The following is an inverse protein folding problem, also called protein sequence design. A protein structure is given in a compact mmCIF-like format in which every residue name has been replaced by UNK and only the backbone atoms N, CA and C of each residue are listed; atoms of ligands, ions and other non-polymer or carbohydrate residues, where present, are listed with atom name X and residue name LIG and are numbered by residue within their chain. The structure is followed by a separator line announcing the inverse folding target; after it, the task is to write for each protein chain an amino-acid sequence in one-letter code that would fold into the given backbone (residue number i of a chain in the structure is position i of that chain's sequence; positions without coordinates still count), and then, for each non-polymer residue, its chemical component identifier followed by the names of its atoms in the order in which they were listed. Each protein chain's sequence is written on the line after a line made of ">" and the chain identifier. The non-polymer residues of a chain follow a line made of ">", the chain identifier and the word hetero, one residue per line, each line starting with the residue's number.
data_IF_596794727297
#
_entry.id   IF_596794727297
#
_cell.length_a   1.000
_cell.length_b   1.000
_cell.length_c   1.000
_cell.angle_alpha   90.00
_cell.angle_beta   90.00
_cell.angle_gamma   90.00
#
_symmetry.space_group_name_H-M   'P 1'
#
loop_
_entity.id
_entity.type
_entity.pdbx_description
1 polymer ?
#
# COMPACT_ATOMS: atom_id res chain seq x y z
N UNK A 1 -37.33 -23.62 -41.73
CA UNK A 1 -36.53 -23.77 -39.75
C UNK A 1 -36.14 -21.97 -39.51
N UNK A 2 -36.16 -21.44 -38.53
CA UNK A 2 -35.11 -20.37 -38.01
C UNK A 2 -34.54 -20.57 -37.00
N UNK A 3 -33.61 -19.25 -36.65
CA UNK A 3 -32.77 -19.80 -35.76
C UNK A 3 -32.87 -18.24 -34.87
N UNK A 4 -32.53 -18.17 -33.68
CA UNK A 4 -32.66 -17.30 -32.72
C UNK A 4 -31.32 -17.11 -32.21
N UNK A 5 -31.00 -16.22 -31.13
CA UNK A 5 -30.18 -16.31 -30.14
C UNK A 5 -30.95 -15.55 -28.39
N UNK A 6 -30.78 -16.62 -27.49
CA UNK A 6 -31.06 -16.67 -26.15
C UNK A 6 -31.26 -14.45 -25.86
N UNK A 7 -32.93 -14.69 -24.93
CA UNK A 7 -32.85 -13.60 -24.97
C UNK A 7 -33.90 -12.47 -26.33
N UNK A 8 -33.80 -13.06 -27.89
CA UNK A 8 -34.56 -12.29 -28.65
C UNK A 8 -35.87 -13.44 -28.86
N UNK A 9 -36.62 -12.37 -29.56
CA UNK A 9 -38.15 -12.68 -30.43
C UNK A 9 -37.48 -13.48 -31.42
N UNK A 10 -38.51 -14.19 -32.12
CA UNK A 10 -38.64 -14.57 -33.72
C UNK A 10 -39.09 -13.55 -34.40
N UNK A 11 -38.69 -13.40 -35.17
CA UNK A 11 -39.16 -12.15 -36.66
C UNK A 11 -40.21 -12.55 -37.26
N UNK A 12 -40.80 -13.47 -37.24
CA UNK A 12 -42.45 -14.16 -37.90
C UNK A 12 -42.62 -13.84 -39.06
N UNK A 13 -41.23 -14.03 -39.93
CA UNK A 13 -41.46 -14.12 -41.18
C UNK A 13 -40.74 -15.26 -42.12
N UNK A 14 -40.82 -15.24 -43.19
CA UNK A 14 -39.82 -16.17 -44.13
C UNK A 14 -40.52 -17.44 -44.00
N UNK A 15 -41.40 -17.84 -45.02
CA UNK A 15 -42.25 -19.18 -45.93
C UNK A 15 -41.60 -19.77 -47.18
N UNK A 16 -41.55 -20.60 -47.28
CA UNK A 16 -41.50 -21.14 -48.51
C UNK A 16 -42.58 -21.82 -49.09
N UNK A 17 -43.37 -21.92 -50.55
CA UNK A 17 -44.39 -22.28 -51.00
C UNK A 17 -43.73 -23.15 -51.99
N UNK A 18 -44.68 -24.18 -52.43
CA UNK A 18 -44.45 -25.27 -53.59
C UNK A 18 -45.97 -25.89 -53.97
N UNK A 19 -45.91 -26.23 -54.87
CA UNK A 19 -47.42 -27.11 -55.42
C UNK A 19 -47.85 -25.97 -56.38
N UNK A 20 -47.74 -24.94 -56.67
CA UNK A 20 -48.41 -24.36 -57.90
C UNK A 20 -48.81 -24.88 -59.12
N UNK A 21 -49.21 -24.56 -59.93
CA UNK A 21 -49.46 -25.18 -60.91
C UNK A 21 -49.40 -24.05 -62.15
N UNK A 22 -48.63 -24.72 -63.25
CA UNK A 22 -48.63 -23.73 -64.49
C UNK A 22 -47.35 -22.21 -63.39
N UNK A 23 -48.16 -21.30 -64.10
CA UNK A 23 -47.16 -19.87 -63.65
C UNK A 23 -47.72 -19.32 -62.72
N UNK A 24 -48.84 -19.82 -61.71
CA UNK A 24 -48.95 -19.31 -60.55
C UNK A 24 -48.07 -19.32 -59.86
N UNK A 25 -47.96 -18.54 -58.82
CA UNK A 25 -47.16 -18.08 -57.52
C UNK A 25 -47.67 -17.46 -56.46
N UNK A 26 -47.13 -17.05 -55.29
CA UNK A 26 -47.59 -16.23 -54.22
C UNK A 26 -48.44 -15.32 -54.38
N UNK A 27 -48.38 -14.85 -55.52
CA UNK A 27 -49.38 -13.70 -55.80
C UNK A 27 -50.96 -14.05 -55.77
N UNK A 28 -51.23 -15.84 -55.94
CA UNK A 28 -52.80 -16.19 -56.13
C UNK A 28 -53.01 -16.01 -54.89
N UNK A 29 -52.16 -16.27 -53.66
CA UNK A 29 -52.00 -16.48 -51.82
C UNK A 29 -52.72 -14.81 -51.28
N UNK A 30 -54.09 -15.21 -50.63
CA UNK A 30 -54.76 -14.03 -49.47
C UNK A 30 -54.55 -14.81 -48.51
N UNK A 31 -55.48 -13.29 -47.72
CA UNK A 31 -55.30 -13.96 -46.30
C UNK A 31 -53.59 -13.50 -45.39
N UNK A 32 -53.50 -13.47 -44.39
CA UNK A 32 -52.14 -12.91 -43.85
C UNK A 32 -51.38 -14.12 -43.08
N UNK A 33 -50.50 -14.16 -43.24
CA UNK A 33 -49.07 -14.52 -43.17
C UNK A 33 -48.60 -14.76 -41.17
N UNK A 34 -48.91 -15.47 -40.64
CA UNK A 34 -48.90 -15.65 -39.31
C UNK A 34 -48.37 -16.98 -38.80
N UNK A 35 -47.67 -16.54 -37.85
CA UNK A 35 -47.12 -18.06 -37.05
C UNK A 35 -46.96 -18.02 -35.91
N UNK A 36 -47.04 -19.35 -35.32
CA UNK A 36 -47.34 -20.01 -34.15
C UNK A 36 -45.96 -20.60 -33.18
N UNK A 37 -45.91 -20.71 -32.60
CA UNK A 37 -44.70 -21.57 -31.41
C UNK A 37 -44.91 -21.01 -30.23
N UNK A 38 -44.25 -22.42 -29.26
CA UNK A 38 -44.03 -22.58 -27.79
C UNK A 38 -43.20 -21.58 -27.30
N UNK A 39 -42.22 -21.22 -28.02
CA UNK A 39 -40.99 -20.38 -27.18
C UNK A 39 -41.61 -19.13 -26.85
N UNK A 40 -41.29 -18.58 -25.94
CA UNK A 40 -41.43 -17.24 -25.06
C UNK A 40 -40.00 -16.67 -25.20
N UNK A 41 -39.71 -15.65 -24.99
CA UNK A 41 -38.93 -14.48 -24.84
C UNK A 41 -38.31 -14.85 -23.14
N UNK A 42 -36.86 -15.37 -23.64
CA UNK A 42 -36.10 -16.27 -22.12
C UNK A 42 -36.09 -17.28 -21.94
N UNK A 43 -37.01 -18.32 -22.64
CA UNK A 43 -37.11 -19.59 -22.33
C UNK A 43 -35.51 -20.29 -23.00
N UNK A 44 -35.17 -20.97 -22.54
CA UNK A 44 -34.04 -21.64 -22.16
C UNK A 44 -33.75 -22.11 -23.77
N UNK A 45 -32.25 -22.31 -24.04
CA UNK A 45 -31.84 -22.52 -24.75
C UNK A 45 -32.16 -23.93 -25.89
N UNK A 46 -32.69 -23.91 -27.14
CA UNK A 46 -32.93 -25.75 -27.25
C UNK A 46 -33.52 -25.36 -28.91
N UNK A 47 -34.70 -26.59 -29.06
CA UNK A 47 -35.18 -26.73 -30.31
C UNK A 47 -37.02 -26.54 -30.01
N UNK A 48 -37.81 -25.72 -30.82
CA UNK A 48 -39.26 -25.77 -30.61
C UNK A 48 -39.67 -25.34 -31.79
N UNK A 49 -40.96 -25.84 -32.11
CA UNK A 49 -42.10 -26.29 -33.49
C UNK A 49 -42.14 -24.03 -33.48
N UNK A 50 -41.99 -24.28 -35.10
CA UNK A 50 -42.77 -23.18 -35.47
C UNK A 50 -43.42 -23.30 -36.62
N UNK A 51 -44.76 -23.13 -36.53
CA UNK A 51 -45.99 -23.32 -37.66
C UNK A 51 -46.60 -22.12 -38.22
N UNK A 52 -46.05 -21.89 -39.59
CA UNK A 52 -47.03 -20.82 -40.13
C UNK A 52 -48.59 -21.09 -40.57
N UNK A 53 -49.69 -19.77 -40.66
CA UNK A 53 -50.86 -20.21 -40.78
C UNK A 53 -51.47 -19.10 -41.35
N UNK A 54 -52.65 -18.65 -41.24
CA UNK A 54 -53.31 -17.56 -41.96
C UNK A 54 -53.47 -17.18 -43.35
N UNK A 55 -53.10 -17.79 -44.49
CA UNK A 55 -53.22 -17.75 -45.61
C UNK A 55 -53.85 -18.36 -46.55
N UNK A 56 -54.52 -18.25 -47.39
CA UNK A 56 -55.79 -18.49 -48.07
C UNK A 56 -55.91 -18.74 -50.13
N UNK A 57 -56.37 -19.46 -49.95
CA UNK A 57 -56.38 -19.11 -51.71
C UNK A 57 -57.84 -20.01 -52.32
N UNK A 58 -58.40 -19.22 -53.33
CA UNK A 58 -59.29 -19.80 -54.05
C UNK A 58 -59.42 -21.21 -54.75
N UNK A 59 -58.19 -21.49 -55.33
CA UNK A 59 -57.74 -22.63 -56.17
C UNK A 59 -57.34 -23.47 -55.24
N UNK A 60 -56.65 -23.53 -54.13
CA UNK A 60 -55.80 -24.44 -53.70
C UNK A 60 -56.44 -24.69 -52.24
N UNK A 61 -56.23 -25.98 -51.44
CA UNK A 61 -55.96 -26.33 -50.40
C UNK A 61 -54.71 -26.03 -49.42
N UNK A 62 -54.67 -25.36 -48.94
CA UNK A 62 -53.05 -25.02 -48.21
C UNK A 62 -52.78 -25.79 -47.19
N UNK A 63 -51.71 -26.54 -47.08
CA UNK A 63 -51.45 -27.30 -45.68
C UNK A 63 -49.86 -26.56 -45.08
N UNK A 64 -50.13 -26.58 -44.08
CA UNK A 64 -48.98 -26.01 -43.55
C UNK A 64 -48.25 -26.36 -42.45
N UNK A 65 -46.98 -26.79 -43.00
CA UNK A 65 -45.60 -27.57 -42.49
C UNK A 65 -45.37 -27.05 -41.18
N UNK A 66 -44.83 -27.45 -40.49
CA UNK A 66 -44.06 -27.00 -39.01
C UNK A 66 -42.63 -27.25 -39.37
N UNK A 67 -42.19 -25.94 -39.00
CA UNK A 67 -40.52 -26.41 -38.95
C UNK A 67 -40.24 -26.32 -38.01
N UNK A 68 -38.59 -25.89 -37.21
CA UNK A 68 -38.14 -26.25 -36.61
C UNK A 68 -37.45 -24.23 -36.11
N UNK A 69 -37.76 -24.17 -34.80
CA UNK A 69 -37.07 -22.49 -34.05
C UNK A 69 -36.08 -23.55 -33.63
N UNK A 70 -34.32 -22.68 -33.59
CA UNK A 70 -33.23 -23.32 -32.90
C UNK A 70 -33.03 -21.85 -32.21
N UNK A 71 -33.14 -22.07 -31.18
CA UNK A 71 -32.77 -20.76 -30.20
C UNK A 71 -31.32 -21.15 -29.71
N UNK A 72 -29.94 -20.26 -30.07
CA UNK A 72 -28.44 -20.98 -29.52
C UNK A 72 -28.90 -19.98 -28.48
N UNK A 73 -27.23 -20.10 -27.59
CA UNK A 73 -26.58 -19.22 -26.46
C UNK A 73 -26.54 -18.26 -27.04
N UNK A 74 -26.69 -16.95 -26.44
CA UNK A 74 -26.09 -15.62 -26.83
C UNK A 74 -24.80 -15.38 -25.80
N UNK A 75 -23.92 -14.23 -26.39
CA UNK A 75 -22.87 -14.07 -25.90
C UNK A 75 -22.82 -13.37 -25.03
N UNK A 76 -21.77 -13.28 -24.08
CA UNK A 76 -21.54 -12.50 -22.67
C UNK A 76 -20.48 -11.09 -23.16
N UNK A 77 -21.21 -9.79 -23.25
CA UNK A 77 -20.77 -8.91 -23.29
C UNK A 77 -20.67 -8.07 -22.11
N UNK A 78 -18.78 -7.79 -21.63
CA UNK A 78 -18.58 -7.29 -20.73
C UNK A 78 -17.79 -5.93 -20.89
N UNK A 79 -18.55 -5.23 -19.83
CA UNK A 79 -18.09 -3.65 -19.73
C UNK A 79 -17.08 -3.77 -18.42
N UNK A 80 -15.50 -3.56 -18.59
CA UNK A 80 -14.76 -4.00 -17.66
C UNK A 80 -14.38 -3.60 -16.23
N UNK A 81 -14.25 -3.81 -15.36
CA UNK A 81 -13.99 -3.23 -14.41
C UNK A 81 -12.87 -2.54 -14.43
N UNK A 82 -12.76 -1.10 -13.41
CA UNK A 82 -11.78 0.36 -13.80
C UNK A 82 -10.78 -0.02 -12.73
N UNK A 83 -9.85 0.16 -12.81
CA UNK A 83 -8.33 -0.01 -11.61
C UNK A 83 -8.62 1.17 -10.71
N UNK A 84 -8.95 1.29 -9.31
CA UNK A 84 -9.11 2.69 -8.55
C UNK A 84 -8.02 3.04 -8.53
N UNK A 85 -7.73 4.74 -8.96
CA UNK A 85 -6.29 5.46 -8.86
C UNK A 85 -6.02 5.33 -8.15
N UNK A 86 -4.87 6.17 -7.74
CA UNK A 86 -4.23 7.21 -6.27
C UNK A 86 -4.35 6.05 -4.79
N UNK A 87 -4.52 4.95 -4.87
CA UNK A 87 -4.40 4.10 -3.64
C UNK A 87 -3.15 4.20 -3.15
N UNK A 88 -3.23 4.47 -2.02
CA UNK A 88 -2.04 5.05 -1.07
C UNK A 88 -1.92 3.59 0.23
N UNK A 89 -1.09 3.23 0.60
CA UNK A 89 -0.92 2.47 1.88
C UNK A 89 -1.40 2.87 3.42
N UNK A 90 -2.66 2.55 3.73
CA UNK A 90 -3.16 3.66 4.75
C UNK A 90 -3.25 2.77 5.56
N UNK A 91 -2.74 1.47 6.04
CA UNK A 91 -3.13 0.28 7.18
C UNK A 91 -3.94 0.02 6.99
N UNK A 92 -5.23 0.14 6.33
CA UNK A 92 -6.74 0.02 6.21
C UNK A 92 -7.02 -0.34 4.55
N UNK A 93 -8.17 -1.89 4.37
CA UNK A 93 -8.74 -2.92 3.79
C UNK A 93 -9.13 -1.56 2.65
N UNK A 94 -8.57 -1.41 0.95
CA UNK A 94 -9.20 -0.81 0.10
C UNK A 94 -9.37 -1.89 -0.96
N UNK A 95 -10.85 -1.53 -1.43
CA UNK A 95 -11.05 -1.94 -3.18
C UNK A 95 -10.53 -1.81 -4.13
N UNK A 96 -9.97 -2.65 -4.45
CA UNK A 96 -8.79 -2.17 -6.02
C UNK A 96 -9.75 -2.18 -7.27
N UNK A 97 -10.95 -2.53 -7.41
CA UNK A 97 -11.01 -1.50 -8.69
C UNK A 97 -12.88 -1.08 -8.31
N UNK A 98 -13.81 -0.61 -9.28
CA UNK A 98 -15.02 -0.16 -9.64
C UNK A 98 -15.64 -1.45 -10.36
N UNK A 99 -16.41 -1.89 -9.90
CA UNK A 99 -17.20 -3.29 -10.72
C UNK A 99 -17.38 -2.83 -11.95
N UNK A 100 -17.42 -4.12 -12.95
CA UNK A 100 -17.67 -3.97 -14.62
C UNK A 100 -18.76 -4.21 -14.04
N UNK A 101 -19.52 -4.24 -15.50
CA UNK A 101 -21.06 -4.93 -16.02
C UNK A 101 -21.11 -5.72 -17.41
N UNK A 102 -22.26 -6.50 -16.75
CA UNK A 102 -22.25 -7.62 -17.91
C UNK A 102 -23.45 -7.79 -18.41
N UNK A 103 -24.06 -8.13 -19.59
CA UNK A 103 -25.29 -8.24 -20.08
C UNK A 103 -26.49 -9.86 -19.63
N UNK A 104 -25.36 -10.46 -19.26
CA UNK A 104 -25.86 -11.92 -18.79
C UNK A 104 -24.83 -12.23 -17.53
N UNK A 105 -25.37 -12.92 -16.78
CA UNK A 105 -24.68 -13.58 -15.43
C UNK A 105 -24.11 -12.77 -14.43
N UNK A 106 -23.31 -13.48 -13.71
CA UNK A 106 -22.63 -12.06 -12.66
C UNK A 106 -21.42 -12.08 -13.24
N UNK A 107 -20.39 -10.71 -13.03
CA UNK A 107 -19.32 -10.72 -13.25
C UNK A 107 -18.70 -11.21 -12.08
N UNK A 108 -17.47 -11.94 -11.34
CA UNK A 108 -16.65 -12.65 -10.68
C UNK A 108 -15.53 -11.81 -10.76
N UNK A 109 -15.03 -12.42 -9.55
CA UNK A 109 -13.56 -11.20 -9.53
C UNK A 109 -12.51 -12.43 -8.38
N UNK A 110 -11.18 -12.12 -9.00
CA UNK A 110 -10.37 -13.14 -8.12
C UNK A 110 -9.26 -12.67 -8.39
N UNK A 111 -8.23 -13.10 -7.06
CA UNK A 111 -6.95 -12.22 -7.08
C UNK A 111 -5.29 -13.48 -7.12
N UNK A 112 -6.20 -14.30 -7.33
CA UNK A 112 -5.33 -15.60 -7.20
C UNK A 112 -5.34 -16.35 -8.53
N UNK A 113 -6.48 -15.73 -9.57
CA UNK A 113 -7.00 -16.12 -10.86
C UNK A 113 -7.37 -17.62 -10.80
N UNK A 114 -7.66 -18.30 -9.40
CA UNK A 114 -8.65 -19.84 -9.75
C UNK A 114 -9.47 -19.58 -8.86
N UNK A 115 -9.53 -18.62 -7.44
CA UNK A 115 -10.63 -18.47 -6.66
C UNK A 115 -11.43 -17.52 -7.09
N UNK A 116 -12.82 -17.50 -7.79
CA UNK A 116 -13.59 -16.24 -7.81
C UNK A 116 -14.91 -15.93 -7.05
N UNK A 117 -15.38 -15.43 -6.65
CA UNK A 117 -16.40 -14.26 -6.23
C UNK A 117 -16.96 -13.33 -6.68
N UNK A 118 -18.07 -12.72 -5.99
CA UNK A 118 -18.87 -11.67 -6.47
C UNK A 118 -18.28 -10.44 -5.75
N UNK A 119 -17.65 -10.35 -5.04
CA UNK A 119 -17.19 -9.35 -4.09
C UNK A 119 -16.09 -8.64 -4.96
N UNK A 120 -16.27 -7.11 -4.72
CA UNK A 120 -15.03 -6.28 -5.38
C UNK A 120 -13.51 -6.65 -4.52
N UNK A 121 -12.42 -6.99 -5.07
CA UNK A 121 -11.35 -7.64 -4.22
C UNK A 121 -10.71 -6.01 -3.84
N UNK A 122 -10.18 -6.68 -2.46
CA UNK A 122 -9.54 -5.49 -1.52
C UNK A 122 -8.89 -5.88 -1.04
N UNK A 123 -7.54 -4.83 -1.04
CA UNK A 123 -6.33 -5.58 0.01
C UNK A 123 -5.69 -3.93 0.61
N UNK A 124 -4.69 -4.49 1.42
CA UNK A 124 -4.26 -3.52 2.06
C UNK A 124 -2.64 -2.66 2.09
N UNK A 125 -1.76 -3.42 1.54
CA UNK A 125 -0.86 -3.51 1.37
C UNK A 125 0.04 -3.01 -0.12
N UNK A 126 0.86 -2.37 0.07
CA UNK A 126 1.71 -1.33 -0.88
C UNK A 126 2.28 -2.56 -1.76
N UNK A 127 1.64 -2.68 -2.81
CA UNK A 127 2.21 -3.22 -4.29
C UNK A 127 1.15 -3.38 -5.69
N UNK A 128 1.57 -3.99 -6.51
CA UNK A 128 0.91 -4.25 -7.95
C UNK A 128 -0.32 -5.21 -7.49
N UNK A 129 -1.33 -5.45 -7.91
CA UNK A 129 -2.17 -6.22 -7.74
C UNK A 129 -2.63 -6.56 -9.21
N UNK A 130 -2.75 -7.88 -9.46
CA UNK A 130 -3.23 -8.78 -10.62
C UNK A 130 -5.09 -9.10 -10.15
N UNK A 131 -6.00 -8.06 -10.28
CA UNK A 131 -7.89 -8.55 -10.69
C UNK A 131 -7.72 -9.12 -11.61
N UNK A 132 -8.15 -10.59 -11.24
CA UNK A 132 -9.08 -11.11 -12.97
C UNK A 132 -10.60 -10.91 -12.23
N UNK A 133 -10.89 -11.36 -13.83
CA UNK A 133 -12.63 -11.20 -14.22
C UNK A 133 -12.80 -11.87 -15.08
N UNK A 134 -14.27 -12.62 -14.88
CA UNK A 134 -14.79 -13.67 -15.90
C UNK A 134 -16.17 -13.76 -15.71
N UNK A 135 -17.19 -13.82 -16.47
CA UNK A 135 -18.44 -14.72 -16.16
C UNK A 135 -18.51 -15.92 -16.83
N UNK A 136 -19.43 -16.56 -15.53
CA UNK A 136 -19.55 -18.14 -16.23
C UNK A 136 -20.61 -18.00 -17.11
N UNK A 137 -20.01 -19.13 -17.57
CA UNK A 137 -21.40 -19.87 -18.86
C UNK A 137 -22.51 -20.40 -18.43
N UNK A 138 -23.37 -20.53 -18.85
CA UNK A 138 -24.92 -21.20 -18.62
C UNK A 138 -25.09 -22.21 -19.91
N UNK A 139 -26.72 -22.92 -19.61
CA UNK A 139 -26.89 -23.34 -20.74
C UNK A 139 -27.60 -22.51 -21.70
N UNK A 140 -27.77 -21.31 -21.37
CA UNK A 140 -28.62 -20.17 -22.02
C UNK A 140 -27.83 -19.14 -23.06
N UNK A 141 -25.87 -19.58 -22.38
CA UNK A 141 -25.28 -17.93 -22.86
C UNK A 141 -23.72 -18.84 -22.83
N UNK A 142 -23.15 -18.29 -23.72
CA UNK A 142 -21.31 -18.78 -23.17
C UNK A 142 -20.44 -17.69 -22.46
N UNK A 143 -19.48 -18.37 -22.04
CA UNK A 143 -18.66 -18.00 -20.74
C UNK A 143 -18.01 -16.50 -21.32
N UNK A 144 -17.90 -15.94 -20.58
CA UNK A 144 -16.83 -14.66 -20.64
C UNK A 144 -15.25 -15.37 -20.21
N UNK A 145 -14.70 -15.68 -20.96
CA UNK A 145 -12.88 -16.34 -20.53
C UNK A 145 -12.01 -15.29 -19.52
N UNK A 146 -11.56 -15.53 -18.76
CA UNK A 146 -11.26 -14.45 -17.51
C UNK A 146 -10.19 -13.84 -18.59
N UNK A 147 -10.15 -12.23 -17.95
CA UNK A 147 -9.38 -11.13 -18.01
C UNK A 147 -8.92 -10.38 -17.02
N UNK A 148 -8.14 -9.56 -17.41
CA UNK A 148 -7.28 -9.18 -16.00
C UNK A 148 -7.17 -7.74 -16.02
N UNK A 149 -6.75 -7.25 -15.15
CA UNK A 149 -7.03 -5.51 -14.79
C UNK A 149 -5.86 -5.46 -13.66
N UNK A 150 -4.31 -4.44 -13.79
CA UNK A 150 -3.84 -4.09 -13.01
C UNK A 150 -3.99 -3.06 -12.00
N UNK A 151 -3.67 -2.72 -10.66
CA UNK A 151 -4.18 -2.06 -9.75
C UNK A 151 -2.78 -1.78 -9.03
N UNK A 152 -2.52 -0.72 -8.53
CA UNK A 152 -1.19 -0.20 -7.51
C UNK A 152 -1.95 0.28 -6.66
N UNK A 153 -1.54 -0.02 -5.36
CA UNK A 153 -1.49 0.40 -4.05
C UNK A 153 0.04 0.87 -3.72
N UNK A 154 0.33 2.38 -3.93
CA UNK A 154 1.48 2.78 -3.95
C UNK A 154 2.14 2.87 -2.12
N UNK A 155 3.29 2.70 -1.93
CA UNK A 155 4.02 3.13 -0.79
C UNK A 155 3.34 4.44 -0.12
N UNK A 156 3.15 4.77 1.37
CA UNK A 156 3.06 6.16 2.16
C UNK A 156 3.90 6.26 1.84
N UNK A 157 3.85 8.31 1.96
CA UNK A 157 5.10 8.78 2.43
C UNK A 157 5.12 8.56 4.25
N UNK A 158 6.34 8.65 4.81
CA UNK A 158 6.34 9.13 5.85
C UNK A 158 6.53 10.81 6.30
N UNK A 159 5.70 10.82 7.43
CA UNK A 159 5.28 12.16 8.15
C UNK A 159 6.49 12.42 9.13
N UNK A 160 7.05 13.25 9.61
CA UNK A 160 8.00 13.21 10.57
C UNK A 160 7.79 14.66 11.65
N UNK A 161 7.13 14.46 12.46
CA UNK A 161 7.26 15.64 13.76
C UNK A 161 8.33 15.64 14.41
N UNK A 162 9.41 16.56 14.03
CA UNK A 162 10.78 16.34 14.35
C UNK A 162 11.08 16.34 15.62
N UNK A 163 12.23 15.41 16.61
CA UNK A 163 12.60 15.71 17.74
C UNK A 163 12.58 17.45 18.00
N UNK A 164 13.11 17.45 19.20
CA UNK A 164 13.00 19.02 19.98
C UNK A 164 14.29 19.08 20.96
N UNK A 165 15.09 19.87 20.93
CA UNK A 165 16.26 20.20 21.47
C UNK A 165 16.51 20.32 23.08
N UNK A 166 16.61 19.81 24.10
CA UNK A 166 16.19 19.99 25.43
C UNK A 166 17.30 20.92 25.38
N UNK A 167 16.17 22.19 26.29
CA UNK A 167 17.11 23.14 26.70
C UNK A 167 17.83 23.85 27.79
N UNK A 168 18.49 24.31 28.13
CA UNK A 168 19.25 24.73 30.04
C UNK A 168 19.90 23.45 30.28
N UNK A 169 20.45 22.78 29.61
CA UNK A 169 21.15 21.79 30.09
C UNK A 169 22.01 21.94 30.57
N UNK A 170 22.81 21.32 31.60
CA UNK A 170 23.97 21.95 32.41
C UNK A 170 24.41 20.78 32.87
N UNK A 171 26.05 20.70 32.79
CA UNK A 171 26.52 19.71 33.50
C UNK A 171 26.67 19.28 34.36
N UNK A 172 25.84 18.04 34.73
CA UNK A 172 25.62 17.57 36.35
C UNK A 172 26.23 16.67 36.68
N UNK A 173 27.40 16.02 36.12
CA UNK A 173 28.70 14.34 36.01
C UNK A 173 27.22 13.42 36.21
N UNK A 174 25.92 13.52 35.67
CA UNK A 174 24.81 12.58 35.06
C UNK A 174 24.78 12.66 33.48
N UNK A 175 24.36 11.40 33.18
CA UNK A 175 23.69 11.19 32.62
C UNK A 175 22.52 12.03 32.03
N UNK A 176 21.92 12.73 31.02
CA UNK A 176 20.93 13.68 30.34
C UNK A 176 20.29 13.33 29.16
N UNK A 177 18.69 13.13 28.61
CA UNK A 177 18.56 12.64 27.72
C UNK A 177 18.50 13.84 26.54
N UNK A 178 19.06 14.19 25.49
CA UNK A 178 19.37 15.22 24.90
C UNK A 178 18.02 16.39 23.73
N UNK A 179 17.08 14.85 23.51
CA UNK A 179 16.13 15.12 23.05
C UNK A 179 14.59 14.83 23.41
N UNK A 180 13.40 16.23 23.17
CA UNK A 180 12.21 15.37 23.72
C UNK A 180 11.50 14.62 21.99
N UNK A 181 11.29 13.03 22.57
CA UNK A 181 11.01 11.98 21.05
C UNK A 181 9.99 12.94 20.49
N UNK A 182 10.29 12.96 18.78
CA UNK A 182 9.60 12.86 17.72
C UNK A 182 8.84 12.17 17.79
N UNK A 183 7.79 11.87 16.29
CA UNK A 183 6.71 11.60 16.13
C UNK A 183 6.33 11.25 14.72
N UNK A 184 5.93 10.34 14.34
CA UNK A 184 5.49 9.63 13.22
C UNK A 184 4.29 8.65 12.99
N UNK A 185 4.12 8.99 11.52
CA UNK A 185 2.89 8.27 11.02
C UNK A 185 3.02 6.80 10.76
N UNK A 186 4.28 6.44 10.45
CA UNK A 186 4.41 5.18 9.80
C UNK A 186 5.87 4.86 10.86
N UNK A 187 6.35 3.37 11.28
CA UNK A 187 7.43 3.11 11.68
C UNK A 187 7.87 3.59 12.98
N UNK A 188 8.80 3.22 13.03
CA UNK A 188 9.64 3.76 14.36
C UNK A 188 10.40 5.00 14.33
N UNK A 189 10.74 5.93 14.75
CA UNK A 189 11.82 7.39 14.26
C UNK A 189 12.49 6.64 15.49
N UNK A 190 14.14 6.82 14.63
CA UNK A 190 15.20 6.20 15.43
C UNK A 190 16.09 7.39 15.57
N UNK A 191 17.05 7.30 16.24
CA UNK A 191 17.76 7.97 16.80
C UNK A 191 19.77 7.81 16.88
N UNK A 192 20.57 8.93 16.55
CA UNK A 192 21.93 8.54 16.70
C UNK A 192 22.65 9.35 17.09
N UNK A 193 23.94 8.94 18.18
CA UNK A 193 24.57 10.11 17.85
C UNK A 193 26.09 10.55 17.13
N UNK A 194 26.36 9.23 16.49
CA UNK A 194 27.54 8.80 15.35
C UNK A 194 27.20 8.80 13.99
N UNK A 195 25.73 9.03 13.43
CA UNK A 195 25.07 9.08 12.30
C UNK A 195 25.19 7.87 11.57
N UNK A 196 25.52 6.32 12.25
CA UNK A 196 26.00 4.80 11.89
C UNK A 196 24.50 4.69 12.42
N UNK A 197 25.07 3.83 13.87
CA UNK A 197 23.98 3.12 14.86
C UNK A 197 22.75 3.99 15.32
N UNK A 198 21.37 3.67 14.68
CA UNK A 198 20.25 3.84 14.97
C UNK A 198 19.39 3.24 15.76
N UNK A 199 19.23 3.60 17.12
CA UNK A 199 18.03 2.91 18.16
C UNK A 199 16.86 3.72 17.91
N UNK A 200 15.96 3.10 18.69
CA UNK A 200 14.85 3.84 19.48
C UNK A 200 14.73 3.98 20.42
N UNK A 201 16.02 4.23 21.28
CA UNK A 201 16.59 4.96 22.42
C UNK A 201 16.56 6.68 22.40
N UNK A 202 16.18 7.48 22.93
CA UNK A 202 16.90 8.68 23.52
C UNK A 202 18.19 9.06 23.49
N UNK A 203 18.74 10.12 22.99
CA UNK A 203 20.47 9.67 23.16
C UNK A 203 20.53 10.54 24.47
N UNK A 204 21.34 9.91 25.43
CA UNK A 204 21.39 10.69 26.28
C UNK A 204 23.15 10.94 26.81
N UNK A 205 23.98 11.85 27.02
CA UNK A 205 25.07 12.11 27.13
C UNK A 205 25.25 13.31 28.49
N UNK A 206 26.51 12.88 29.25
CA UNK A 206 26.78 13.56 30.07
C UNK A 206 27.76 14.94 30.24
N UNK A 207 28.69 15.22 29.00
CA UNK A 207 29.50 15.96 29.22
C UNK A 207 28.97 17.36 28.53
N UNK A 208 29.91 18.66 29.09
CA UNK A 208 29.86 19.90 28.51
C UNK A 208 30.40 20.02 26.89
N UNK A 209 29.31 19.95 26.07
CA UNK A 209 29.50 19.98 25.12
C UNK A 209 28.32 20.46 24.03
N UNK A 210 28.52 20.70 22.31
CA UNK A 210 27.38 20.64 21.62
C UNK A 210 27.47 18.93 21.18
N UNK A 211 26.18 18.61 20.80
CA UNK A 211 26.02 17.15 20.31
C UNK A 211 24.70 17.48 19.27
N UNK A 212 25.43 16.64 18.02
CA UNK A 212 24.74 16.46 16.83
C UNK A 212 23.62 15.01 17.21
N UNK A 213 22.52 15.51 16.95
CA UNK A 213 21.79 14.19 17.17
C UNK A 213 21.00 14.12 15.36
N UNK A 214 21.20 12.31 15.54
CA UNK A 214 20.38 12.53 14.06
C UNK A 214 19.02 11.62 14.28
N UNK A 215 18.38 12.04 13.35
CA UNK A 215 16.99 10.75 13.43
C UNK A 215 16.66 10.55 12.07
N UNK A 216 16.04 9.57 12.12
CA UNK A 216 15.68 8.97 10.27
C UNK A 216 14.20 7.83 10.74
N UNK A 217 13.34 7.73 9.77
CA UNK A 217 12.28 6.54 9.84
C UNK A 217 12.84 5.20 8.71
N UNK A 218 13.10 3.98 9.04
CA UNK A 218 13.25 3.35 8.07
C UNK A 218 11.93 2.88 7.37
N UNK A 219 12.69 3.04 5.91
CA UNK A 219 11.44 2.13 5.35
C UNK A 219 10.73 0.67 4.75
N UNK A 220 9.99 0.39 4.36
CA UNK A 220 9.10 -0.81 4.51
C UNK A 220 8.84 -1.47 3.43
N UNK A 221 7.86 -2.49 2.93
CA UNK A 221 7.26 -3.13 1.70
C UNK A 221 5.76 -1.77 1.44
N UNK A 222 5.74 -0.98 2.66
CA UNK A 222 4.36 -0.23 2.70
C UNK A 222 4.34 1.14 2.75
N UNK A 223 5.74 1.38 3.39
CA UNK A 223 5.65 3.14 3.10
C UNK A 223 7.37 3.59 3.02
N UNK A 224 7.76 4.67 2.31
CA UNK A 224 8.67 5.00 1.82
C UNK A 224 9.58 5.31 3.10
N UNK A 225 11.26 5.20 3.08
CA UNK A 225 11.97 6.08 4.56
C UNK A 225 12.09 6.71 4.21
N UNK A 226 12.21 7.59 5.59
CA UNK A 226 12.07 9.05 5.80
C UNK A 226 13.70 9.53 6.36
N UNK A 227 14.27 10.03 5.26
CA UNK A 227 15.82 10.46 5.15
C UNK A 227 16.56 11.05 6.64
N UNK A 228 17.33 10.80 6.88
CA UNK A 228 18.17 10.96 8.01
C UNK A 228 18.06 12.37 8.67
N UNK A 229 17.06 13.19 9.32
CA UNK A 229 18.16 14.19 9.72
C UNK A 229 18.66 14.99 10.75
N UNK A 230 19.18 15.77 11.03
CA UNK A 230 19.72 16.14 12.28
C UNK A 230 19.23 17.63 13.25
N UNK A 231 19.53 17.51 14.50
CA UNK A 231 19.58 18.53 15.43
C UNK A 231 20.56 18.87 16.10
N UNK A 232 20.92 19.70 16.70
CA UNK A 232 22.08 20.31 17.80
C UNK A 232 21.39 20.73 19.14
N UNK A 233 22.16 20.13 20.03
CA UNK A 233 22.23 19.86 21.50
C UNK A 233 23.12 20.59 22.23
N UNK A 234 22.97 21.76 23.02
CA UNK A 234 24.32 21.68 23.53
C UNK A 234 23.90 21.48 25.24
N UNK A 235 24.86 20.76 25.76
CA UNK A 235 25.18 20.61 27.65
C UNK A 235 26.07 21.93 27.82
N UNK A 236 25.86 22.66 28.93
CA UNK A 236 26.54 23.92 28.76
C UNK A 236 27.49 23.62 30.06
N UNK A 237 28.51 24.79 30.65
CA UNK A 237 29.71 23.98 31.60
C UNK A 237 28.81 24.53 32.61
N UNK A 238 28.72 23.99 33.87
CA UNK A 238 28.44 24.60 35.38
C UNK A 238 29.45 25.84 35.54
N UNK A 239 29.06 26.49 36.22
CA UNK A 239 29.74 27.81 36.51
C UNK A 239 30.79 26.94 38.01
N UNK A 240 31.73 27.36 38.18
CA UNK A 240 33.01 26.81 38.76
C UNK A 240 32.94 27.32 40.50
N UNK A 241 32.60 26.06 41.76
CA UNK A 241 32.71 26.83 42.62
C UNK A 241 34.26 27.04 43.56
N UNK A 242 35.33 26.52 42.79
CA UNK A 242 36.82 26.96 43.24
C UNK A 242 37.21 27.73 42.79
N UNK A 243 37.44 28.66 43.84
CA UNK A 243 38.71 29.76 43.73
C UNK A 243 40.02 28.63 43.66
N UNK A 244 40.77 28.75 42.44
CA UNK A 244 41.81 28.71 42.47
C UNK A 244 43.38 29.48 42.94
N UNK A 245 43.16 29.41 44.53
CA UNK A 245 44.50 29.86 45.10
C UNK A 245 45.59 29.07 44.90
N UNK A 246 46.80 29.69 44.44
CA UNK A 246 48.18 29.47 43.84
C UNK A 246 48.19 29.21 45.45
N UNK A 247 49.75 27.96 45.38
CA UNK A 247 49.91 27.07 46.60
C UNK A 247 51.80 28.03 46.12
N UNK A 248 51.98 28.82 47.23
CA UNK A 248 52.89 29.38 47.16
C UNK A 248 54.20 27.94 47.48
N UNK A 249 55.01 27.92 46.68
CA UNK A 249 56.04 27.66 46.59
C UNK A 249 57.06 27.82 47.81
N UNK A 250 57.09 26.85 49.01
CA UNK A 250 58.00 27.04 50.26
C UNK A 250 59.17 26.75 49.80
N UNK A 251 59.90 28.02 49.43
CA UNK A 251 61.31 27.95 49.46
C UNK A 251 62.14 28.08 50.56
N UNK A 252 62.06 26.97 50.83
CA UNK A 252 63.26 26.35 52.23
C UNK A 252 64.48 26.98 51.58
N UNK A 253 65.03 27.94 52.43
CA UNK A 253 66.49 28.88 52.24
C UNK A 253 67.63 27.40 52.52
N UNK A 254 68.56 27.28 52.06
CA UNK A 254 69.64 26.04 51.63
C UNK A 254 70.01 26.62 53.55
N UNK A 255 70.27 25.62 54.64
CA UNK A 255 71.38 25.77 55.07
C UNK A 255 72.41 25.05 54.54
N UNK A 256 73.32 25.66 54.16
CA UNK A 256 74.67 25.21 53.98
C UNK A 256 75.14 23.98 54.77
N UNK A 257 75.43 23.07 54.49
CA UNK A 257 76.25 21.66 55.03
C UNK A 257 77.20 21.72 54.02
N UNK A 258 78.38 21.78 54.30
CA UNK A 258 79.79 21.30 53.62
C UNK A 258 79.99 20.05 54.18
N UNK A 259 79.88 19.48 52.57
CA UNK A 259 80.17 18.00 52.65
C UNK A 259 81.66 17.46 51.87
N UNK A 260 82.64 16.89 52.28
CA UNK A 260 83.75 16.87 51.29
C UNK A 260 83.70 16.14 50.14
N UNK A 261 84.50 16.10 49.41
CA UNK A 261 84.60 14.87 48.28
C UNK A 261 84.14 13.81 48.00
N UNK A 262 83.84 13.56 49.53
CA UNK A 262 83.72 11.83 49.85
C UNK A 262 82.46 11.25 50.57
N UNK A 263 82.04 12.54 50.93
CA UNK A 263 80.19 12.77 51.33
C UNK A 263 80.23 12.62 52.62
N UNK A 264 81.00 12.99 53.88
CA UNK A 264 81.27 12.99 55.42
C UNK A 264 81.25 14.24 56.28
N UNK A 265 80.12 14.39 56.93
CA UNK A 265 79.81 15.34 57.57
C UNK A 265 81.34 16.19 58.60
N UNK A 266 81.46 17.43 58.23
CA UNK A 266 82.80 18.17 59.08
C UNK A 266 81.89 18.63 60.13
N UNK A 267 82.81 18.27 61.47
CA UNK A 267 82.32 18.88 62.81
C UNK A 267 83.34 19.80 63.16
N UNK A 268 82.63 20.90 63.44
CA UNK A 268 83.71 21.47 64.28
C UNK A 268 83.95 22.92 64.47
N UNK A 269 83.45 24.12 65.51
CA UNK A 269 83.95 25.07 66.08
C UNK A 269 83.09 26.15 65.79
N UNK A 270 82.09 27.00 66.68
CA UNK A 270 82.37 27.19 68.19
C UNK A 270 82.63 28.82 68.56
N UNK A 271 81.53 29.40 69.46
CA UNK A 271 81.36 30.64 70.35
C UNK A 271 81.00 31.64 69.51
N UNK A 272 80.03 32.81 70.49
CA UNK A 272 80.30 32.68 72.07
C UNK A 272 79.11 33.87 72.10
N UNK A 273 78.70 34.15 73.72
CA UNK A 273 78.34 35.66 74.45
C UNK A 273 77.27 35.94 74.02
N UNK A 274 76.43 36.84 74.82
CA UNK A 274 76.50 36.92 76.36
C UNK A 274 75.43 37.93 76.90
N UNK A 275 74.72 37.51 78.45
CA UNK A 275 74.15 38.38 79.20
C UNK A 275 72.38 39.01 79.25
N UNK A 276 71.58 38.90 79.38
CA UNK A 276 71.17 39.37 81.07
C UNK A 276 71.09 41.16 81.00
N UNK A 277 69.67 41.28 81.65
CA UNK A 277 68.98 40.56 82.98
C UNK A 277 67.80 41.92 82.92
N UNK A 278 66.71 41.27 83.58
CA UNK A 278 65.38 42.37 84.68
C UNK A 278 64.74 43.75 83.62
N UNK A 279 63.64 43.34 84.53
CA UNK A 279 62.84 42.95 85.40
C UNK A 279 61.30 42.71 85.58
#
# INVERSE_FOLDING_TARGET
>A
DKSIVYGNEPANDGVEYSGFIGEENASVLGGKLSYSYSYKKLDKVGKYTITPSGLTASNYEISFAAGTLTVKKADVSVEAPVAKEKLVYSGKSQELVTAGKTNFGKLLYSLDGEKYSAEIPAATDAKTYTVYYKVEGSDNWNAFEAKKVEVKIAKADVSVEAPVAKEKLVYSGKSQELVTAGKTNFGKLLYSLDGEKYSAEIPAATDAKTYTVYYKVEGSDNWNAFEAKKIEVKIEKTSAIGRMSPRAARVTRAVDRSFDLKGRPVRGSSNARGAYYKK
#
